data_IF_307095770687
#
_entry.id   IF_307095770687
#
_cell.length_a   1.000
_cell.length_b   1.000
_cell.length_c   1.000
_cell.angle_alpha   90.00
_cell.angle_beta   90.00
_cell.angle_gamma   90.00
#
_symmetry.space_group_name_H-M   'P 1'
#
loop_
_entity.id
_entity.type
_entity.pdbx_description
1 polymer ?
#
# COMPACT_ATOMS: atom_id res chain seq x y z
N UNK A 1 -10.57 6.34 -13.39
CA UNK A 1 -10.88 5.20 -13.15
C UNK A 1 -11.26 5.15 -11.51
N UNK A 2 -12.30 4.60 -11.18
CA UNK A 2 -12.58 4.50 -9.80
C UNK A 2 -13.81 2.95 -9.67
N UNK A 3 -13.53 1.71 -9.15
CA UNK A 3 -14.29 0.84 -8.81
C UNK A 3 -14.35 0.85 -7.25
N UNK A 4 -15.79 0.76 -7.16
CA UNK A 4 -16.41 0.84 -5.23
C UNK A 4 -17.36 -0.03 -5.19
N UNK A 5 -16.90 -1.39 -4.17
CA UNK A 5 -17.93 -1.70 -3.71
C UNK A 5 -19.22 -1.27 -2.55
N UNK A 6 -20.18 -1.77 -1.89
CA UNK A 6 -20.88 -1.39 -1.34
C UNK A 6 -20.66 -2.74 -0.27
N UNK A 7 -20.80 -2.45 1.17
CA UNK A 7 -20.69 -3.64 1.92
C UNK A 7 -22.21 -4.40 2.13
N UNK A 8 -22.49 -5.22 2.14
CA UNK A 8 -23.23 -6.42 2.43
C UNK A 8 -24.10 -5.59 3.42
N UNK A 9 -25.11 -5.50 3.76
CA UNK A 9 -26.38 -4.64 4.93
C UNK A 9 -25.11 -3.87 5.67
N UNK A 10 -24.26 -3.15 5.26
CA UNK A 10 -23.56 -1.66 5.97
C UNK A 10 -23.53 -0.33 5.05
N UNK A 11 -23.05 0.35 5.13
CA UNK A 11 -22.69 1.50 4.95
C UNK A 11 -21.12 2.02 4.70
N UNK A 12 -20.27 0.69 4.68
CA UNK A 12 -18.80 0.73 4.37
C UNK A 12 -18.41 0.79 2.97
N UNK A 13 -17.48 0.26 2.55
CA UNK A 13 -17.15 0.33 1.07
C UNK A 13 -15.54 -0.08 0.89
N UNK A 14 -15.05 -0.93 -0.02
CA UNK A 14 -13.51 -0.96 -0.46
C UNK A 14 -13.48 0.09 -1.96
N UNK A 15 -12.68 0.05 -2.18
CA UNK A 15 -12.21 0.35 -3.42
C UNK A 15 -10.90 0.79 -3.84
N UNK A 16 -10.75 0.80 -5.14
CA UNK A 16 -9.60 0.97 -5.74
C UNK A 16 -10.01 2.21 -7.52
N UNK A 17 -9.23 3.30 -7.10
CA UNK A 17 -8.91 4.39 -7.78
C UNK A 17 -7.58 4.49 -8.54
N UNK A 18 -7.87 4.97 -9.69
CA UNK A 18 -6.79 5.67 -10.84
C UNK A 18 -7.17 6.63 -10.76
N UNK A 19 -6.71 8.05 -10.98
CA UNK A 19 -6.47 9.33 -11.11
C UNK A 19 -5.41 9.58 -12.25
N UNK A 20 -5.65 10.30 -13.03
CA UNK A 20 -4.86 10.96 -13.77
C UNK A 20 -4.85 12.27 -14.31
N UNK A 21 -5.11 13.73 -13.05
CA UNK A 21 -4.97 14.66 -13.71
C UNK A 21 -3.42 14.60 -13.56
N UNK A 22 -2.89 15.58 -14.85
CA UNK A 22 -1.74 15.60 -14.66
C UNK A 22 -1.39 16.63 -13.70
N UNK A 23 -0.25 16.02 -13.36
CA UNK A 23 0.67 16.44 -12.07
C UNK A 23 0.17 16.09 -10.24
N UNK A 24 -1.07 15.23 -10.73
CA UNK A 24 -1.69 15.20 -9.61
C UNK A 24 -2.10 13.21 -9.81
N UNK A 25 -1.30 12.71 -10.57
CA UNK A 25 -1.63 11.67 -10.87
C UNK A 25 -1.93 10.62 -9.41
N UNK A 26 -2.69 9.36 -8.88
CA UNK A 26 -3.17 8.73 -7.76
C UNK A 26 -3.49 7.58 -8.27
N UNK A 27 -3.12 6.59 -7.16
CA UNK A 27 -3.06 4.95 -7.06
C UNK A 27 -3.66 4.93 -5.64
N UNK A 28 -4.82 4.85 -5.01
CA UNK A 28 -5.48 4.86 -4.02
C UNK A 28 -6.08 3.17 -4.06
N UNK A 29 -5.84 2.67 -3.20
CA UNK A 29 -6.46 1.20 -2.28
C UNK A 29 -7.32 1.65 -0.83
N UNK A 30 -8.39 1.14 -0.72
CA UNK A 30 -8.71 1.52 0.47
C UNK A 30 -9.51 0.15 0.72
N UNK A 31 -9.35 -0.52 1.88
CA UNK A 31 -10.22 -1.51 2.65
C UNK A 31 -10.89 -1.04 3.48
N UNK A 32 -11.84 -2.00 3.74
CA UNK A 32 -13.03 -1.23 5.19
C UNK A 32 -12.22 -2.04 6.25
N UNK A 33 -12.27 -3.28 6.05
CA UNK A 33 -12.09 -3.70 7.23
C UNK A 33 -10.37 -4.41 7.28
N UNK A 34 -9.23 -5.13 6.92
CA UNK A 34 -8.91 -5.94 6.46
C UNK A 34 -8.58 -5.91 4.77
N UNK A 35 -6.47 -5.40 5.45
CA UNK A 35 -6.15 -5.60 3.51
C UNK A 35 -5.26 -7.35 3.96
N UNK A 36 -4.95 -7.83 2.66
CA UNK A 36 -4.01 -8.96 2.67
C UNK A 36 -3.63 -8.95 1.41
N UNK A 37 -2.28 -9.35 1.01
CA UNK A 37 -1.65 -9.28 0.09
C UNK A 37 -0.64 -10.64 0.11
N UNK A 38 -1.01 -12.07 -0.72
CA UNK A 38 -0.56 -13.13 -0.75
C UNK A 38 0.46 -12.69 -2.08
N UNK A 39 1.60 -13.34 -1.84
CA UNK A 39 2.97 -13.17 -2.87
C UNK A 39 3.44 -14.77 -3.04
N UNK A 40 3.36 -15.34 -4.01
CA UNK A 40 3.97 -16.89 -4.07
C UNK A 40 5.47 -16.82 -4.17
N UNK A 41 5.82 -15.65 -5.03
CA UNK A 41 7.13 -15.73 -5.40
C UNK A 41 8.28 -14.28 -4.64
N UNK A 42 8.30 -13.52 -5.60
CA UNK A 42 9.08 -12.42 -5.37
C UNK A 42 8.10 -11.08 -5.10
N UNK A 43 7.82 -10.51 -4.45
CA UNK A 43 7.55 -9.16 -4.59
C UNK A 43 8.42 -7.56 -4.63
N UNK A 44 8.46 -6.85 -5.73
CA UNK A 44 9.44 -5.76 -5.93
C UNK A 44 8.60 -4.55 -5.45
N UNK A 45 9.02 -3.47 -4.61
CA UNK A 45 8.17 -1.74 -4.78
C UNK A 45 9.98 -1.13 -4.74
N UNK A 46 9.73 -0.11 -5.89
CA UNK A 46 10.26 0.84 -6.57
C UNK A 46 9.59 2.26 -5.64
N UNK A 47 10.19 3.17 -5.20
CA UNK A 47 9.70 4.27 -4.51
C UNK A 47 10.72 5.47 -5.50
N UNK A 48 10.46 7.06 -5.78
CA UNK A 48 11.31 7.55 -6.70
C UNK A 48 11.33 8.43 -5.36
N UNK A 49 10.50 8.80 -4.63
CA UNK A 49 10.69 10.17 -3.57
C UNK A 49 10.04 9.19 -2.31
N UNK A 50 9.15 9.90 -1.64
CA UNK A 50 8.96 9.44 -0.17
C UNK A 50 8.28 7.95 0.66
N UNK A 51 7.82 7.92 0.79
CA UNK A 51 7.55 6.75 1.57
C UNK A 51 7.43 6.74 3.16
N UNK A 52 5.69 6.74 3.31
CA UNK A 52 5.55 6.47 4.92
C UNK A 52 4.41 6.09 5.07
N UNK A 53 5.01 5.23 6.64
CA UNK A 53 3.52 4.38 7.30
C UNK A 53 3.40 5.20 8.70
N UNK A 54 2.09 4.86 8.59
CA UNK A 54 1.09 5.72 9.64
C UNK A 54 0.82 4.43 10.59
N UNK A 55 0.94 3.80 11.97
CA UNK A 55 0.37 2.36 12.27
C UNK A 55 -0.40 2.67 13.85
N UNK A 56 -1.58 3.14 13.91
CA UNK A 56 -2.44 4.19 14.80
C UNK A 56 -2.47 2.60 16.28
N UNK A 57 -2.37 1.58 15.74
CA UNK A 57 -2.56 0.59 16.96
C UNK A 57 -1.28 -0.39 16.99
N UNK A 58 -0.92 -0.17 18.29
CA UNK A 58 0.70 -1.13 18.86
C UNK A 58 0.02 -2.37 19.55
N UNK A 59 0.11 -3.48 18.17
CA UNK A 59 0.06 -4.93 19.16
C UNK A 59 1.26 -5.80 18.20
N UNK A 60 2.27 -5.76 19.06
CA UNK A 60 3.39 -6.45 18.81
C UNK A 60 3.18 -7.70 17.99
N UNK A 61 4.11 -7.46 16.38
CA UNK A 61 4.31 -8.34 15.78
C UNK A 61 5.65 -8.04 15.72
N UNK A 62 6.41 -8.94 15.96
CA UNK A 62 8.05 -8.70 15.66
C UNK A 62 8.15 -8.02 14.31
N UNK A 63 8.45 -7.51 14.03
CA UNK A 63 8.94 -6.52 12.42
C UNK A 63 9.92 -7.31 12.06
N UNK A 64 9.64 -8.68 11.57
CA UNK A 64 10.28 -9.53 10.09
C UNK A 64 10.00 -8.64 9.41
N UNK A 65 10.35 -7.22 9.15
CA UNK A 65 10.53 -6.59 7.62
C UNK A 65 12.03 -7.01 7.39
N UNK A 66 12.13 -7.54 6.82
CA UNK A 66 13.29 -7.73 5.81
C UNK A 66 12.63 -6.45 4.77
N UNK A 67 12.57 -5.09 4.87
CA UNK A 67 12.50 -3.93 4.56
C UNK A 67 14.61 -4.00 4.33
N UNK A 68 15.28 -5.07 4.01
CA UNK A 68 16.77 -4.18 3.97
C UNK A 68 16.99 -3.18 2.66
N UNK A 69 16.90 -2.34 3.18
CA UNK A 69 16.83 -0.92 2.51
C UNK A 69 18.33 -1.16 1.77
N UNK A 70 18.66 -1.77 0.86
CA UNK A 70 19.50 -2.28 -0.14
C UNK A 70 20.01 -0.49 -0.63
N UNK A 71 20.20 0.32 0.43
CA UNK A 71 21.38 1.40 -0.14
C UNK A 71 22.29 0.56 -1.08
N UNK A 72 22.15 0.02 -2.47
CA UNK A 72 23.30 0.33 -3.12
C UNK A 72 23.83 1.19 -2.98
N UNK A 73 25.19 1.53 -2.51
CA UNK A 73 25.84 2.61 -2.71
C UNK A 73 26.82 2.37 -3.87
N UNK A 74 26.48 3.00 -5.11
CA UNK A 74 27.56 3.08 -6.13
C UNK A 74 29.07 3.14 -5.61
N UNK A 75 29.71 2.05 -6.06
CA UNK A 75 31.16 2.64 -5.86
C UNK A 75 31.86 3.11 -6.91
N UNK A 76 32.47 3.93 -6.21
CA UNK A 76 33.35 4.96 -7.43
C UNK A 76 33.84 5.68 -6.80
#
# INVERSE_FOLDING_TARGET
MYLKSKTYKGEGYNSIMFDDATHNELFQQHAERDMETQVKHDQRNHIQNDRTFIYSSFNTYLMSFQDKILLQIPYS
#
